data_IF_743330469783
#
_entry.id   IF_743330469783
#
_cell.length_a   1.000
_cell.length_b   1.000
_cell.length_c   1.000
_cell.angle_alpha   90.00
_cell.angle_beta   90.00
_cell.angle_gamma   90.00
#
_symmetry.space_group_name_H-M   'P 1'
#
loop_
_entity.id
_entity.type
_entity.pdbx_description
1 polymer ?
#
# COMPACT_ATOMS: atom_id res chain seq x y z
N UNK A 1 23.71 -14.48 8.23
CA UNK A 1 22.91 -13.80 7.09
C UNK A 1 21.77 -12.50 8.15
N UNK A 2 21.33 -11.75 8.06
CA UNK A 2 20.59 -11.02 8.36
C UNK A 2 18.93 -11.25 8.41
N UNK A 3 18.68 -11.34 9.60
CA UNK A 3 16.77 -11.76 9.75
C UNK A 3 16.23 -10.75 8.54
N UNK A 4 15.25 -11.83 8.46
CA UNK A 4 14.15 -11.01 7.28
C UNK A 4 13.39 -9.85 7.49
N UNK A 5 13.16 -9.06 6.78
CA UNK A 5 12.07 -8.39 6.81
C UNK A 5 10.30 -8.83 6.75
N UNK A 6 10.21 -9.08 8.28
CA UNK A 6 8.39 -9.52 7.79
C UNK A 6 7.99 -7.94 7.21
N UNK A 7 6.95 -8.49 6.61
CA UNK A 7 6.43 -7.47 5.73
C UNK A 7 4.50 -7.91 5.74
N UNK A 8 3.87 -7.51 6.80
CA UNK A 8 3.00 -8.52 6.72
C UNK A 8 1.80 -6.93 5.80
N UNK A 9 0.33 -7.44 5.33
CA UNK A 9 0.21 -6.16 3.94
C UNK A 9 -1.10 -7.18 4.08
N UNK A 10 -2.30 -6.40 3.24
CA UNK A 10 -3.55 -6.16 2.79
C UNK A 10 -3.58 -5.97 1.16
N UNK A 11 -4.68 -6.22 0.43
CA UNK A 11 -4.44 -5.81 -0.84
C UNK A 11 -5.34 -4.61 -0.69
N UNK A 12 -6.05 -4.28 0.64
CA UNK A 12 -7.04 -3.47 0.88
C UNK A 12 -6.63 -2.48 1.40
N UNK A 13 -5.32 -2.01 1.34
CA UNK A 13 -4.18 -1.19 2.50
C UNK A 13 -4.03 -0.54 0.85
N UNK A 14 -4.54 1.13 1.21
CA UNK A 14 -3.61 2.31 -0.12
C UNK A 14 -2.19 2.44 0.54
N UNK A 15 -2.09 2.50 1.50
CA UNK A 15 -0.40 2.46 2.23
C UNK A 15 0.07 1.02 1.94
N UNK A 16 -0.53 -0.38 2.46
CA UNK A 16 0.39 -1.43 1.86
C UNK A 16 0.48 -1.66 1.02
N UNK A 17 0.14 -1.01 -0.49
CA UNK A 17 0.08 -1.28 -1.73
C UNK A 17 1.46 0.01 -2.25
N UNK A 18 1.56 1.24 -2.07
CA UNK A 18 2.07 2.16 -1.99
C UNK A 18 3.74 1.09 -1.13
N UNK A 19 3.64 0.91 -0.34
CA UNK A 19 4.93 0.05 0.55
C UNK A 19 5.29 -1.26 -0.21
N UNK A 20 4.43 -1.64 -0.82
CA UNK A 20 4.70 -3.18 -1.34
C UNK A 20 5.64 -3.03 -2.40
N UNK A 21 5.07 -1.81 -3.64
CA UNK A 21 5.87 -1.40 -4.61
C UNK A 21 7.20 -1.03 -4.56
N UNK A 22 8.00 -0.77 -2.93
CA UNK A 22 8.97 0.00 -2.47
C UNK A 22 9.66 -0.91 -1.75
N UNK A 23 9.52 -1.64 -0.88
CA UNK A 23 10.13 -3.02 0.19
C UNK A 23 10.98 -3.70 -0.13
N UNK A 24 11.24 -3.47 -1.84
CA UNK A 24 12.67 -4.34 -2.23
C UNK A 24 13.78 -3.31 -2.42
N UNK A 25 13.53 -2.51 -2.93
CA UNK A 25 14.46 -1.08 -2.38
C UNK A 25 15.55 -0.97 -1.44
N UNK A 26 14.60 -0.77 -0.21
CA UNK A 26 15.70 -1.08 1.20
C UNK A 26 15.79 -2.34 1.33
N UNK A 27 15.32 -3.18 1.27
CA UNK A 27 16.02 -4.68 1.69
C UNK A 27 16.78 -4.80 0.70
N UNK A 28 17.32 -4.90 -0.35
CA UNK A 28 18.26 -5.00 -1.02
C UNK A 28 19.40 -4.48 -0.16
N UNK A 29 19.14 -2.55 0.08
CA UNK A 29 20.22 -1.80 0.08
C UNK A 29 20.88 -2.19 2.07
N UNK A 30 19.96 -2.98 2.40
CA UNK A 30 20.48 -3.88 3.24
C UNK A 30 20.83 -5.55 3.49
N UNK A 31 20.74 -5.65 2.39
CA UNK A 31 21.10 -7.47 2.17
C UNK A 31 20.15 -8.31 3.21
N UNK A 32 19.05 -7.62 2.80
CA UNK A 32 17.88 -8.42 3.57
C UNK A 32 16.98 -8.64 2.75
N UNK A 33 16.56 -10.39 3.00
CA UNK A 33 15.21 -10.63 2.51
C UNK A 33 14.20 -10.12 3.00
N UNK A 34 13.31 -10.08 1.69
CA UNK A 34 11.74 -9.58 2.24
C UNK A 34 10.77 -11.13 2.46
N UNK A 35 10.00 -11.29 3.67
CA UNK A 35 9.30 -12.39 3.78
C UNK A 35 7.54 -11.78 3.68
N UNK A 36 7.30 -11.62 2.93
CA UNK A 36 5.73 -11.50 2.73
C UNK A 36 4.77 -12.27 3.42
N UNK A 37 3.63 -11.80 4.23
CA UNK A 37 3.17 -12.34 5.26
C UNK A 37 1.78 -11.63 5.42
N UNK A 38 0.81 -12.02 3.95
CA UNK A 38 -0.84 -11.41 4.16
C UNK A 38 -1.40 -11.59 5.03
N UNK A 39 -2.50 -10.64 5.35
CA UNK A 39 -3.78 -11.29 5.99
C UNK A 39 -4.87 -10.23 5.97
N UNK A 40 -5.74 -10.61 6.35
CA UNK A 40 -7.09 -9.58 6.40
C UNK A 40 -7.07 -8.58 7.29
N UNK A 41 -7.29 -7.58 7.24
CA UNK A 41 -7.16 -6.21 7.68
C UNK A 41 -8.47 -6.06 8.55
N UNK A 42 -9.28 -6.30 6.92
CA UNK A 42 -10.97 -6.12 7.57
C UNK A 42 -11.52 -7.10 8.59
N UNK A 43 -10.77 -8.23 9.01
CA UNK A 43 -11.50 -8.83 9.59
C UNK A 43 -10.34 -9.01 11.23
N UNK A 44 -8.88 -7.97 11.18
CA UNK A 44 -8.70 -7.36 12.38
C UNK A 44 -9.14 -6.24 12.95
N UNK A 45 -10.06 -5.34 11.81
CA UNK A 45 -9.93 -4.09 12.15
C UNK A 45 -11.82 -4.45 12.78
N UNK A 46 -12.71 -5.68 12.48
CA UNK A 46 -13.62 -6.00 13.44
C UNK A 46 -13.25 -6.38 14.61
N UNK A 47 -12.48 -7.20 14.57
CA UNK A 47 -12.17 -7.74 16.56
C UNK A 47 -11.40 -7.04 17.17
N UNK A 48 -10.87 -5.28 16.77
CA UNK A 48 -10.45 -4.18 17.38
C UNK A 48 -11.21 -3.13 17.68
N UNK A 49 -12.65 -3.70 17.04
CA UNK A 49 -13.25 -2.36 16.87
C UNK A 49 -13.25 -1.27 15.95
N UNK A 50 -12.23 -1.48 15.10
CA UNK A 50 -11.38 -0.25 14.39
C UNK A 50 -12.29 -0.43 12.73
N UNK A 51 -11.97 0.92 12.72
CA UNK A 51 -12.93 1.55 11.32
C UNK A 51 -12.33 1.76 9.78
N UNK A 52 -12.28 1.46 8.88
CA UNK A 52 -11.02 1.93 7.52
C UNK A 52 -11.15 3.85 7.95
N UNK A 53 -9.98 4.15 7.56
CA UNK A 53 -9.54 5.36 7.94
C UNK A 53 -10.40 6.28 7.04
N UNK A 54 -10.66 6.24 5.88
CA UNK A 54 -11.70 6.89 5.23
C UNK A 54 -13.20 7.15 5.69
N UNK A 55 -13.66 6.14 6.71
CA UNK A 55 -15.10 6.35 7.51
C UNK A 55 -15.43 7.18 8.34
N UNK A 56 -14.58 8.13 9.10
CA UNK A 56 -14.32 9.47 9.50
C UNK A 56 -14.56 10.63 9.01
N UNK A 57 -15.26 11.77 9.92
CA UNK A 57 -15.41 12.42 9.29
C UNK A 57 -14.11 13.72 8.45
N UNK A 58 -13.59 14.00 9.72
CA UNK A 58 -12.00 14.84 9.92
C UNK A 58 -10.82 13.74 8.91
N UNK A 59 -10.70 12.28 9.76
CA UNK A 59 -9.86 11.88 9.67
C UNK A 59 -10.06 11.00 8.25
N UNK A 60 -11.22 10.91 7.62
CA UNK A 60 -11.38 9.92 6.35
C UNK A 60 -10.79 11.02 5.12
N UNK A 61 -11.74 12.26 4.44
CA UNK A 61 -11.26 13.12 4.35
C UNK A 61 -10.17 13.37 3.88
N UNK A 62 -9.16 13.57 5.21
CA UNK A 62 -7.40 13.82 4.71
C UNK A 62 -7.37 12.59 4.32
N UNK A 63 -7.45 11.10 4.74
CA UNK A 63 -6.61 10.08 4.66
C UNK A 63 -7.42 9.88 2.95
N UNK A 64 -8.33 10.12 2.39
CA UNK A 64 -8.48 9.82 1.02
C UNK A 64 -7.37 10.82 0.17
N UNK A 65 -7.26 12.28 0.75
CA UNK A 65 -6.85 13.24 0.32
C UNK A 65 -4.94 12.31 0.19
N UNK A 66 -4.77 12.12 0.92
CA UNK A 66 -3.65 11.28 1.41
C UNK A 66 -3.53 10.35 0.35
N UNK A 67 -3.86 9.17 0.52
CA UNK A 67 -3.86 8.00 -0.36
C UNK A 67 -3.32 8.41 -2.19
N UNK A 68 -4.12 9.61 -2.24
CA UNK A 68 -3.69 9.96 -3.71
C UNK A 68 -2.49 10.80 -3.92
N UNK A 69 -1.85 11.50 -3.10
CA UNK A 69 -0.72 11.99 -2.48
C UNK A 69 0.10 10.90 -2.36
N UNK A 70 0.34 10.14 -2.12
CA UNK A 70 1.01 9.06 -1.68
C UNK A 70 1.13 8.43 -2.76
N UNK A 71 0.13 7.86 -3.52
CA UNK A 71 -0.13 7.55 -4.41
C UNK A 71 1.14 7.66 -6.02
N UNK A 72 1.09 9.24 -6.17
CA UNK A 72 1.25 9.85 -6.90
C UNK A 72 3.15 10.44 -6.77
N UNK A 73 3.22 10.44 -5.52
CA UNK A 73 4.13 10.55 -4.67
C UNK A 73 5.58 9.49 -4.98
N UNK A 74 4.92 8.13 -5.04
CA UNK A 74 5.43 6.98 -5.23
C UNK A 74 5.18 6.25 -6.22
N UNK A 75 5.15 7.16 -7.65
CA UNK A 75 4.46 6.29 -8.53
C UNK A 75 3.24 4.85 -8.65
N UNK A 76 2.42 5.02 -8.02
CA UNK A 76 1.49 3.67 -7.60
C UNK A 76 0.70 4.24 -8.02
N UNK A 77 0.53 5.37 -8.66
CA UNK A 77 -1.32 6.00 -8.92
C UNK A 77 -1.42 5.28 -10.57
N UNK A 78 -0.36 4.78 -11.23
CA UNK A 78 -0.74 3.75 -12.13
C UNK A 78 -1.32 4.57 -13.28
N UNK A 79 -0.93 6.16 -13.64
CA UNK A 79 -1.60 6.54 -14.53
C UNK A 79 -0.90 6.59 -15.66
N UNK A 80 0.60 6.22 -15.74
CA UNK A 80 1.08 6.45 -16.78
C UNK A 80 0.76 4.79 -17.68
N UNK A 81 0.59 3.93 -16.99
CA UNK A 81 0.24 2.63 -17.29
C UNK A 81 -1.10 2.46 -18.14
N UNK A 82 -2.17 3.17 -17.53
CA UNK A 82 -3.51 3.85 -18.24
C UNK A 82 -3.30 4.51 -19.60
N UNK A 83 -2.35 5.27 -19.69
CA UNK A 83 -2.04 6.47 -20.47
C UNK A 83 -1.49 4.99 -21.71
N UNK A 84 -0.93 4.39 -21.56
CA UNK A 84 -0.37 3.30 -22.19
C UNK A 84 -1.30 2.79 -22.52
N UNK A 85 -2.15 2.33 -21.71
CA UNK A 85 -4.02 1.23 -22.09
C UNK A 85 -4.66 1.64 -23.46
N UNK A 86 -5.02 3.10 -22.84
CA UNK A 86 -5.72 3.98 -23.44
C UNK A 86 -5.57 4.41 -25.20
N UNK A 87 -3.84 4.88 -25.26
CA UNK A 87 -3.06 4.88 -26.36
C UNK A 87 -3.34 3.45 -27.29
N UNK A 88 -3.94 2.46 -26.39
CA UNK A 88 -4.00 0.94 -27.40
C UNK A 88 -5.04 1.12 -28.50
N UNK A 89 -6.03 1.37 -27.83
CA UNK A 89 -7.79 1.70 -27.54
C UNK A 89 -8.75 0.83 -26.47
N UNK A 90 -7.82 0.88 -25.78
CA UNK A 90 -8.08 0.14 -24.67
C UNK A 90 -8.97 -1.35 -24.70
#
# INVERSE_FOLDING_TARGET
MHNPIEFFFDFSSPYGYCASEQINTPASKHSRAVMWRPFLLGAMMKISERKPLASGTQVGDYSVHDFTRCAQYWGADRLEHLDQWLSKGG
#
